data_IF_948311768165
#
_entry.id   IF_948311768165
#
_cell.length_a   1.000
_cell.length_b   1.000
_cell.length_c   1.000
_cell.angle_alpha   90.00
_cell.angle_beta   90.00
_cell.angle_gamma   90.00
#
_symmetry.space_group_name_H-M   'P 1'
#
loop_
_entity.id
_entity.type
_entity.pdbx_description
1 polymer ?
#
# COMPACT_ATOMS: atom_id res chain seq x y z
N UNK A 1 0.72 -8.39 -14.71
CA UNK A 1 0.80 -9.05 -13.62
C UNK A 1 1.36 -10.43 -14.09
N UNK A 2 1.49 -11.08 -15.11
CA UNK A 2 2.81 -12.06 -15.33
C UNK A 2 4.05 -12.11 -15.38
N UNK A 3 4.62 -10.81 -15.33
CA UNK A 3 5.97 -10.57 -14.88
C UNK A 3 5.94 -10.59 -13.00
N UNK A 4 4.98 -10.02 -12.60
CA UNK A 4 4.61 -9.62 -11.06
C UNK A 4 4.71 -11.44 -10.31
N UNK A 5 3.47 -11.99 -10.84
CA UNK A 5 3.55 -13.32 -10.80
C UNK A 5 4.56 -14.34 -10.94
N UNK A 6 5.37 -14.29 -11.68
CA UNK A 6 6.84 -15.05 -12.10
C UNK A 6 7.61 -14.31 -11.26
N UNK A 7 7.84 -13.31 -10.59
CA UNK A 7 9.15 -13.29 -9.21
C UNK A 7 8.64 -13.09 -7.88
N UNK A 8 7.47 -13.12 -8.21
CA UNK A 8 6.49 -13.92 -6.90
C UNK A 8 6.71 -15.30 -6.61
N UNK A 9 6.76 -16.43 -7.79
CA UNK A 9 6.97 -17.71 -7.39
C UNK A 9 8.78 -18.46 -7.47
N UNK A 10 9.36 -16.75 -7.83
CA UNK A 10 11.08 -16.81 -7.82
C UNK A 10 11.38 -17.47 -8.94
N UNK A 11 10.58 -17.08 -10.16
CA UNK A 11 10.99 -17.71 -11.73
C UNK A 11 11.65 -16.34 -12.56
N UNK A 12 11.50 -15.27 -12.20
CA UNK A 12 12.47 -14.42 -12.82
C UNK A 12 13.15 -12.97 -11.08
N UNK A 13 13.73 -12.31 -12.18
CA UNK A 13 15.00 -11.30 -12.29
C UNK A 13 14.07 -10.46 -10.82
N UNK A 14 13.95 -9.64 -9.73
CA UNK A 14 14.03 -8.39 -9.18
C UNK A 14 13.64 -7.61 -9.99
N UNK A 15 12.45 -6.73 -10.02
CA UNK A 15 12.37 -5.56 -10.97
C UNK A 15 11.78 -4.16 -10.37
N UNK A 16 12.35 -3.24 -10.52
CA UNK A 16 11.86 -1.75 -9.98
C UNK A 16 10.96 -1.52 -11.16
N UNK A 17 9.26 -1.27 -9.92
CA UNK A 17 8.32 -0.67 -10.94
C UNK A 17 8.33 1.05 -11.37
N UNK A 18 8.15 1.55 -12.19
CA UNK A 18 8.25 2.42 -12.42
C UNK A 18 7.33 3.57 -13.20
N UNK A 19 7.14 4.62 -13.03
CA UNK A 19 5.89 5.27 -14.23
C UNK A 19 6.68 5.93 -14.95
N UNK A 20 5.89 6.31 -16.08
CA UNK A 20 5.90 6.74 -17.53
C UNK A 20 7.10 8.54 -17.21
N UNK A 21 6.50 8.61 -16.10
CA UNK A 21 7.63 9.92 -16.28
C UNK A 21 8.92 9.99 -15.07
N UNK A 22 9.51 8.74 -15.16
CA UNK A 22 10.57 8.39 -13.85
C UNK A 22 11.70 8.94 -14.76
N UNK A 23 12.30 9.28 -13.69
CA UNK A 23 13.59 10.65 -14.49
C UNK A 23 14.47 9.50 -14.06
N UNK A 24 15.38 8.81 -15.57
CA UNK A 24 16.01 7.75 -15.58
C UNK A 24 17.47 8.27 -14.95
N UNK A 25 17.50 9.42 -13.87
CA UNK A 25 18.93 9.38 -12.79
C UNK A 25 17.82 8.54 -11.63
N UNK A 26 16.68 8.30 -11.03
CA UNK A 26 16.08 7.35 -10.53
C UNK A 26 16.95 6.09 -10.95
N UNK A 27 16.85 5.13 -11.95
CA UNK A 27 17.56 4.00 -11.94
C UNK A 27 18.70 3.97 -11.79
N UNK A 28 18.98 5.22 -12.20
CA UNK A 28 20.95 4.49 -11.64
C UNK A 28 21.07 5.01 -10.54
N UNK A 29 20.53 5.85 -9.85
CA UNK A 29 20.32 6.03 -8.04
C UNK A 29 20.06 4.82 -7.36
N UNK A 30 18.63 3.86 -8.05
CA UNK A 30 18.32 2.57 -7.53
C UNK A 30 19.85 1.89 -7.98
N UNK A 31 20.22 2.00 -8.67
CA UNK A 31 21.56 0.88 -9.39
C UNK A 31 21.14 -0.60 -10.04
N UNK A 32 20.16 0.46 -10.99
CA UNK A 32 19.27 -0.99 -11.68
C UNK A 32 20.20 -1.20 -12.59
N UNK A 33 20.13 -2.83 -12.74
CA UNK A 33 21.26 -3.61 -13.76
C UNK A 33 21.92 -4.36 -12.92
N UNK A 34 22.27 -3.36 -11.67
CA UNK A 34 23.44 -4.14 -10.41
C UNK A 34 22.81 -5.58 -9.83
N UNK A 35 23.41 -6.45 -9.42
CA UNK A 35 23.54 -7.45 -8.45
C UNK A 35 22.50 -7.09 -7.48
N UNK A 36 21.61 -8.03 -6.71
CA UNK A 36 21.08 -7.93 -5.96
C UNK A 36 20.66 -9.18 -4.98
N UNK A 37 20.48 -9.38 -3.38
CA UNK A 37 20.08 -10.62 -3.37
C UNK A 37 19.25 -11.49 -3.90
N UNK A 38 18.65 -12.75 -4.24
CA UNK A 38 17.86 -13.24 -4.48
C UNK A 38 16.50 -13.57 -4.17
N UNK A 39 16.68 -13.31 -2.60
CA UNK A 39 14.99 -12.95 -2.11
C UNK A 39 14.54 -11.59 -2.13
N UNK A 40 15.01 -11.05 -2.86
CA UNK A 40 14.18 -9.54 -3.58
C UNK A 40 13.31 -9.82 -4.39
N UNK A 41 11.96 -9.70 -4.50
CA UNK A 41 10.99 -9.55 -5.52
C UNK A 41 11.20 -8.44 -6.12
N UNK A 42 11.14 -7.11 -5.41
CA UNK A 42 10.89 -6.02 -5.96
C UNK A 42 11.57 -4.82 -4.86
N UNK A 43 12.18 -3.32 -5.67
CA UNK A 43 12.79 -2.41 -5.16
C UNK A 43 11.72 -1.84 -5.50
N UNK A 44 11.16 -1.48 -4.54
CA UNK A 44 10.20 -0.11 -4.41
C UNK A 44 10.72 1.55 -4.26
N UNK A 45 10.68 2.26 -4.77
CA UNK A 45 11.16 3.34 -5.04
C UNK A 45 10.29 4.36 -3.69
N UNK A 46 10.85 5.37 -2.53
CA UNK A 46 10.45 5.48 -1.44
C UNK A 46 10.40 7.10 -1.97
N UNK A 47 9.20 8.18 -1.19
CA UNK A 47 9.38 9.58 -1.50
C UNK A 47 10.40 9.78 -0.42
N UNK A 48 11.77 9.96 -0.40
CA UNK A 48 12.50 10.03 0.74
C UNK A 48 12.74 12.12 0.33
N UNK A 49 12.48 12.67 1.43
CA UNK A 49 13.14 13.97 1.47
C UNK A 49 14.41 14.44 1.11
N UNK A 50 15.27 13.39 0.96
CA UNK A 50 17.11 13.81 1.36
C UNK A 50 17.47 13.86 -0.06
N UNK A 51 16.89 13.93 -1.19
CA UNK A 51 16.94 13.86 -2.48
C UNK A 51 17.73 12.81 -3.51
N UNK A 52 17.88 11.54 -3.00
CA UNK A 52 18.59 9.88 -3.58
C UNK A 52 17.25 9.69 -3.43
N UNK A 53 16.84 9.02 -4.20
CA UNK A 53 16.03 7.59 -4.15
C UNK A 53 16.20 6.19 -3.40
N UNK A 54 15.92 5.67 -2.06
CA UNK A 54 16.04 4.73 -1.05
C UNK A 54 16.11 3.19 -1.68
N UNK A 55 14.63 2.93 -2.27
CA UNK A 55 14.22 1.53 -2.87
C UNK A 55 14.29 1.11 -1.61
N UNK A 56 13.30 0.46 -1.40
CA UNK A 56 12.78 -0.53 -0.55
C UNK A 56 13.01 -2.04 -1.14
N UNK A 57 13.46 -2.74 -0.53
CA UNK A 57 13.91 -4.04 -1.14
C UNK A 57 12.79 -4.70 -0.43
N UNK A 58 12.00 -5.41 -1.25
CA UNK A 58 10.66 -6.05 -0.75
C UNK A 58 10.53 -7.50 -1.72
N UNK A 59 11.14 -8.75 -0.40
CA UNK A 59 10.59 -9.78 -0.84
C UNK A 59 9.76 -10.24 -1.26
N UNK A 60 9.75 -11.48 -2.20
CA UNK A 60 8.01 -12.56 -2.75
C UNK A 60 7.14 -12.68 -1.57
N UNK A 61 7.87 -12.80 -0.52
CA UNK A 61 7.72 -13.36 1.37
C UNK A 61 6.80 -12.33 1.83
N UNK A 62 7.55 -10.86 1.67
CA UNK A 62 7.00 -9.85 2.65
C UNK A 62 5.60 -9.47 2.03
N UNK A 63 6.13 -9.47 0.76
CA UNK A 63 4.50 -9.25 -0.18
C UNK A 63 3.64 -9.84 -0.28
N UNK A 64 3.61 -11.29 -0.30
CA UNK A 64 2.13 -12.23 0.23
C UNK A 64 2.18 -12.15 1.43
N UNK A 65 3.09 -12.11 2.72
CA UNK A 65 2.58 -11.92 3.76
C UNK A 65 1.30 -10.56 4.04
N UNK A 66 1.96 -9.80 3.46
CA UNK A 66 0.88 -8.35 3.65
C UNK A 66 -0.55 -8.86 2.53
N UNK A 67 -0.47 -9.22 1.39
CA UNK A 67 -1.65 -9.56 1.13
C UNK A 67 -2.78 -10.71 1.69
N UNK A 68 -2.01 -11.65 2.52
CA UNK A 68 -2.83 -12.88 3.11
C UNK A 68 -3.08 -11.91 4.18
N UNK A 69 -2.49 -11.30 5.42
CA UNK A 69 -3.23 -11.03 6.18
C UNK A 69 -3.98 -9.72 6.22
N UNK A 70 -3.75 -8.59 4.78
CA UNK A 70 -5.19 -7.97 4.26
C UNK A 70 -6.35 -9.07 3.83
N UNK A 71 -6.51 -10.43 3.41
CA UNK A 71 -7.51 -10.74 2.94
C UNK A 71 -7.91 -11.46 4.30
N UNK A 72 -7.29 -11.89 5.22
CA UNK A 72 -7.72 -11.92 6.18
C UNK A 72 -8.49 -11.03 7.27
N UNK A 73 -7.88 -10.05 7.13
CA UNK A 73 -8.83 -8.81 7.99
C UNK A 73 -9.97 -7.93 7.10
N UNK A 74 -10.16 -8.15 5.92
CA UNK A 74 -11.51 -7.77 5.18
C UNK A 74 -12.03 -9.28 4.61
N UNK A 75 -11.87 -10.45 5.72
CA UNK A 75 -13.16 -11.36 5.65
C UNK A 75 -12.73 -12.42 4.55
N UNK A 76 -11.47 -12.38 3.35
CA UNK A 76 -11.31 -13.60 2.48
C UNK A 76 -10.81 -13.09 1.69
N UNK A 77 -10.08 -13.21 0.24
CA UNK A 77 -9.71 -13.22 -0.83
C UNK A 77 -11.06 -12.53 -1.81
N UNK A 78 -10.50 -11.94 -2.87
CA UNK A 78 -11.35 -11.02 -3.51
C UNK A 78 -10.98 -10.32 -4.53
N UNK A 79 -12.24 -9.86 -5.46
CA UNK A 79 -11.77 -9.14 -6.45
C UNK A 79 -11.16 -7.69 -6.74
N UNK A 80 -10.14 -7.26 -7.33
CA UNK A 80 -9.77 -6.05 -6.65
C UNK A 80 -9.67 -5.03 -7.90
N UNK A 81 -10.12 -3.81 -7.85
CA UNK A 81 -10.41 -2.68 -8.70
C UNK A 81 -8.72 -1.88 -8.41
N UNK A 82 -8.13 -1.48 -9.52
CA UNK A 82 -6.63 -0.73 -9.57
C UNK A 82 -7.04 0.45 -9.64
N UNK A 83 -6.99 1.49 -9.26
CA UNK A 83 -7.40 2.83 -8.78
C UNK A 83 -6.24 3.52 -9.08
N UNK A 84 -5.05 2.94 -8.60
CA UNK A 84 -3.83 3.77 -8.02
C UNK A 84 -2.82 3.00 -8.89
N UNK A 85 -2.02 4.18 -9.43
CA UNK A 85 -0.40 3.85 -10.20
C UNK A 85 0.37 2.68 -9.63
N UNK A 86 0.54 1.68 -10.35
CA UNK A 86 0.73 0.24 -10.22
C UNK A 86 2.03 0.42 -10.13
N UNK A 87 2.97 1.56 -9.93
CA UNK A 87 4.78 1.94 -9.60
C UNK A 87 4.81 2.65 -8.10
N UNK A 88 3.66 2.23 -7.51
CA UNK A 88 3.69 2.85 -5.86
C UNK A 88 3.11 1.37 -5.32
N UNK A 89 3.43 1.45 -4.02
CA UNK A 89 3.33 0.66 -2.97
C UNK A 89 2.01 0.18 -2.88
N UNK A 90 0.95 0.89 -2.82
CA UNK A 90 -0.41 0.75 -2.21
C UNK A 90 -0.90 0.43 -3.66
N UNK A 91 -0.58 0.53 -5.25
CA UNK A 91 -0.96 0.07 -6.34
C UNK A 91 -0.66 -1.48 -6.74
N UNK A 92 1.07 -1.38 -6.59
CA UNK A 92 1.20 -2.63 -6.14
C UNK A 92 0.99 -4.19 -5.23
N UNK A 93 0.31 -3.63 -4.29
CA UNK A 93 -0.06 -4.40 -3.06
C UNK A 93 -1.99 -4.80 -3.69
N UNK A 94 -2.48 -3.72 -4.81
CA UNK A 94 -3.71 -4.08 -5.16
C UNK A 94 -3.38 -5.49 -5.98
N UNK A 95 -2.38 -5.13 -6.98
CA UNK A 95 -1.40 -6.09 -8.01
C UNK A 95 -1.42 -7.77 -7.35
N UNK A 96 -0.33 -7.79 -5.82
CA UNK A 96 -0.06 -8.42 -5.21
C UNK A 96 -1.45 -9.54 -4.72
N UNK A 97 -2.33 -8.86 -4.21
CA UNK A 97 -3.64 -9.40 -3.59
C UNK A 97 -4.31 -10.32 -4.84
N UNK A 98 -4.09 -9.24 -6.24
CA UNK A 98 -5.36 -9.92 -7.57
C UNK A 98 -4.35 -11.37 -7.36
N UNK A 99 -3.02 -11.22 -7.71
CA UNK A 99 -2.51 -12.75 -7.65
C UNK A 99 -2.71 -13.55 -6.59
N UNK A 100 -2.45 -13.35 -5.40
CA UNK A 100 -2.85 -14.12 -4.33
C UNK A 100 -4.46 -14.38 -3.98
N UNK A 101 -5.13 -13.80 -4.75
CA UNK A 101 -6.70 -14.37 -4.78
C UNK A 101 -6.70 -15.36 -6.14
N UNK A 102 -6.06 -15.56 -7.11
CA UNK A 102 -5.90 -16.45 -8.49
C UNK A 102 -6.70 -15.37 -9.12
N UNK A 103 -7.47 -14.22 -9.12
CA UNK A 103 -8.14 -12.81 -10.22
C UNK A 103 -7.41 -12.18 -10.61
N UNK A 104 -7.41 -11.68 -12.28
CA UNK A 104 -7.28 -9.96 -12.71
C UNK A 104 -8.00 -9.63 -11.98
N UNK A 105 -6.98 -8.08 -11.75
CA UNK A 105 -7.76 -6.59 -11.26
C UNK A 105 -8.43 -6.00 -12.25
N UNK A 106 -9.78 -5.52 -12.25
CA UNK A 106 -9.95 -4.50 -12.91
C UNK A 106 -9.08 -3.35 -12.89
N UNK A 107 -8.83 -2.73 -13.88
CA UNK A 107 -8.05 -1.36 -14.00
C UNK A 107 -8.61 -0.26 -14.46
N UNK A 108 -8.34 0.99 -13.56
CA UNK A 108 -8.46 2.51 -14.58
C UNK A 108 -7.69 3.20 -14.46
N UNK A 109 -7.74 3.78 -15.73
CA UNK A 109 -6.41 4.23 -16.10
C UNK A 109 -6.53 5.48 -15.23
N UNK A 110 -5.49 5.34 -14.38
CA UNK A 110 -5.03 6.82 -14.06
C UNK A 110 -4.09 7.25 -14.38
N UNK A 111 -3.63 7.53 -15.39
CA UNK A 111 -2.24 7.62 -16.23
C UNK A 111 -2.10 9.32 -16.35
N UNK A 112 -3.48 9.73 -16.75
CA UNK A 112 -4.26 10.93 -16.99
C UNK A 112 -5.12 11.93 -16.06
N UNK A 113 -5.03 11.03 -14.37
CA UNK A 113 -5.68 11.36 -13.51
C UNK A 113 -7.13 10.49 -13.28
N UNK A 114 -7.61 10.54 -11.72
CA UNK A 114 -8.74 10.03 -11.60
C UNK A 114 -10.11 10.58 -12.16
N UNK A 115 -10.61 9.56 -13.09
CA UNK A 115 -11.78 9.98 -13.46
C UNK A 115 -12.60 9.15 -12.96
N UNK A 116 -13.59 9.80 -12.03
CA UNK A 116 -14.80 9.31 -10.90
C UNK A 116 -15.81 9.02 -12.17
N UNK A 117 -16.17 9.24 -12.95
CA UNK A 117 -17.08 8.67 -13.95
C UNK A 117 -16.87 7.51 -14.28
N UNK A 118 -15.90 6.99 -14.41
CA UNK A 118 -15.72 5.75 -14.78
C UNK A 118 -16.11 4.37 -13.54
N UNK A 119 -15.78 4.53 -12.57
CA UNK A 119 -15.70 4.05 -11.06
C UNK A 119 -17.52 3.24 -11.41
N UNK A 120 -18.28 3.24 -11.75
CA UNK A 120 -19.70 2.43 -11.73
C UNK A 120 -19.38 1.44 -12.61
N UNK A 121 -18.80 1.96 -13.91
CA UNK A 121 -18.74 0.72 -14.55
C UNK A 121 -17.66 -0.40 -14.22
N UNK A 122 -16.27 0.37 -13.63
CA UNK A 122 -15.51 -0.33 -13.43
C UNK A 122 -15.48 -1.53 -12.35
N UNK A 123 -16.42 -0.88 -11.43
CA UNK A 123 -16.91 -1.58 -10.24
C UNK A 123 -17.97 -2.53 -10.34
N UNK A 124 -19.31 -2.23 -11.12
CA UNK A 124 -19.86 -3.39 -12.19
C UNK A 124 -18.80 -4.90 -12.50
N UNK A 125 -17.87 -4.48 -13.36
CA UNK A 125 -16.63 -5.12 -14.28
C UNK A 125 -16.64 -6.00 -12.66
N UNK A 126 -16.11 -5.17 -11.64
CA UNK A 126 -15.40 -6.65 -10.40
C UNK A 126 -16.49 -8.01 -10.49
N UNK A 127 -18.03 -7.74 -11.27
CA UNK A 127 -18.71 -8.76 -11.01
C UNK A 127 -19.22 -9.51 -9.80
N UNK A 128 -19.55 -10.57 -9.41
CA UNK A 128 -19.64 -11.22 -8.35
C UNK A 128 -18.44 -11.90 -7.14
N UNK A 129 -19.15 -11.78 -5.71
CA UNK A 129 -18.09 -11.98 -4.74
C UNK A 129 -17.52 -10.62 -4.08
N UNK A 130 -16.49 -11.05 -2.78
CA UNK A 130 -15.95 -9.87 -2.46
C UNK A 130 -15.07 -9.04 -3.46
N UNK A 131 -15.61 -8.11 -3.29
CA UNK A 131 -14.96 -6.83 -3.85
C UNK A 131 -14.35 -5.14 -3.67
N UNK A 132 -12.95 -5.56 -3.50
CA UNK A 132 -12.27 -4.19 -2.92
C UNK A 132 -11.76 -3.22 -3.87
N UNK A 133 -11.33 -2.03 -3.16
CA UNK A 133 -9.99 -1.30 -3.35
C UNK A 133 -9.37 -0.53 -2.36
N UNK A 134 -8.45 0.35 -3.27
CA UNK A 134 -7.76 1.54 -2.04
C UNK A 134 -7.92 2.67 -3.18
N UNK A 135 -7.85 3.46 -2.33
CA UNK A 135 -7.96 4.93 -3.01
C UNK A 135 -7.06 5.98 -2.00
N UNK A 136 -6.46 6.71 -2.64
CA UNK A 136 -6.08 8.12 -1.40
C UNK A 136 -7.37 9.25 -0.92
N UNK A 137 -7.23 9.99 -0.09
CA UNK A 137 -8.20 10.82 0.18
C UNK A 137 -8.84 12.00 -0.72
N UNK A 138 -7.86 12.24 -1.33
CA UNK A 138 -8.69 13.03 -2.55
C UNK A 138 -9.24 12.46 -2.97
N UNK A 139 -8.70 11.11 -3.84
CA UNK A 139 -9.97 10.37 -5.02
C UNK A 139 -10.97 9.73 -4.35
N UNK A 140 -10.94 9.69 -2.60
CA UNK A 140 -12.70 9.61 -2.12
C UNK A 140 -13.25 10.96 -1.94
N UNK A 141 -12.56 11.69 -1.70
CA UNK A 141 -13.35 13.06 -1.81
C UNK A 141 -13.90 12.99 -3.14
N UNK A 142 -13.36 13.03 -4.49
CA UNK A 142 -13.65 13.39 -5.63
C UNK A 142 -14.71 12.50 -5.85
N UNK A 143 -14.90 11.13 -5.50
CA UNK A 143 -15.42 10.10 -6.19
C UNK A 143 -17.09 10.91 -4.65
N UNK A 144 -17.14 10.86 -3.96
CA UNK A 144 -18.19 11.23 -2.89
C UNK A 144 -19.19 12.53 -3.37
N UNK A 145 -18.60 13.34 -4.33
CA UNK A 145 -19.31 14.64 -5.35
C UNK A 145 -20.03 13.77 -5.94
N UNK A 146 -20.26 12.67 -6.21
CA UNK A 146 -20.96 12.12 -7.76
C UNK A 146 -21.85 11.08 -6.97
N UNK A 147 -22.82 11.40 -6.93
CA UNK A 147 -23.92 10.23 -6.60
C UNK A 147 -23.78 8.83 -7.18
N UNK A 148 -23.61 8.72 -8.35
CA UNK A 148 -22.77 7.33 -9.04
C UNK A 148 -21.76 6.71 -8.57
N UNK A 149 -21.08 7.64 -8.63
CA UNK A 149 -19.62 7.34 -7.93
C UNK A 149 -19.44 6.99 -6.62
N UNK A 150 -19.98 7.48 -5.77
CA UNK A 150 -20.34 7.38 -4.52
C UNK A 150 -21.36 6.23 -3.86
N UNK A 151 -22.41 5.83 -4.52
CA UNK A 151 -23.08 4.69 -4.33
C UNK A 151 -22.35 3.64 -5.34
N UNK A 152 -21.89 3.76 -6.09
CA UNK A 152 -20.74 1.94 -6.20
C UNK A 152 -19.51 1.92 -5.63
N UNK A 153 -19.16 2.99 -4.67
CA UNK A 153 -18.42 2.44 -3.87
C UNK A 153 -18.73 1.73 -2.60
N UNK A 154 -20.12 2.32 -2.29
CA UNK A 154 -20.47 1.61 -1.45
C UNK A 154 -21.36 0.16 -1.29
N UNK A 155 -21.11 -0.19 -2.93
CA UNK A 155 -21.18 -1.63 -3.61
C UNK A 155 -20.09 -2.49 -2.74
N UNK A 156 -18.86 -1.67 -2.47
CA UNK A 156 -17.92 -2.70 -2.51
C UNK A 156 -18.12 -3.61 -1.07
N UNK A 157 -17.18 -4.53 -0.58
CA UNK A 157 -16.92 -4.82 0.66
C UNK A 157 -15.52 -4.41 1.13
N UNK A 158 -15.12 -3.23 0.75
CA UNK A 158 -14.04 -2.92 1.62
C UNK A 158 -13.65 -1.60 0.68
N UNK A 159 -13.20 -0.24 1.11
CA UNK A 159 -12.69 0.86 0.60
C UNK A 159 -10.94 0.65 1.25
N UNK A 160 -9.94 0.66 0.94
CA UNK A 160 -8.39 0.47 1.83
C UNK A 160 -8.42 2.37 1.74
N UNK A 161 -8.44 3.15 2.34
CA UNK A 161 -7.92 4.61 2.45
C UNK A 161 -6.35 5.01 3.18
N UNK A 162 -5.33 4.59 2.22
CA UNK A 162 -4.03 5.54 2.87
C UNK A 162 -3.52 6.55 1.82
N UNK A 163 -2.30 6.40 2.16
CA UNK A 163 -1.03 7.31 1.29
C UNK A 163 -1.14 8.54 2.46
N UNK A 164 -1.53 9.04 3.11
CA UNK A 164 -1.76 10.20 3.97
C UNK A 164 -2.69 10.21 5.07
N UNK A 165 -3.38 11.57 6.17
CA UNK A 165 -4.39 11.61 7.05
C UNK A 165 -6.22 11.77 5.84
N UNK A 166 -6.49 11.08 6.52
CA UNK A 166 -7.85 11.65 5.35
C UNK A 166 -8.75 12.55 6.73
N UNK A 167 -9.13 13.47 5.97
CA UNK A 167 -9.78 14.34 6.64
C UNK A 167 -11.27 14.15 7.01
N UNK A 168 -11.42 14.45 8.07
CA UNK A 168 -13.00 14.32 9.14
C UNK A 168 -14.12 14.14 8.48
N UNK A 169 -14.06 15.59 7.22
CA UNK A 169 -15.78 15.39 6.32
C UNK A 169 -15.80 14.84 5.67
N UNK A 170 -14.03 13.63 5.14
CA UNK A 170 -14.25 12.86 4.10
C UNK A 170 -15.09 11.63 4.61
N UNK A 171 -14.53 11.54 5.79
CA UNK A 171 -14.91 9.75 6.71
C UNK A 171 -16.42 10.12 6.84
N UNK A 172 -16.96 11.97 7.57
CA UNK A 172 -18.61 11.66 7.74
C UNK A 172 -18.92 11.15 6.42
N UNK A 173 -18.94 11.80 4.91
CA UNK A 173 -19.06 11.52 3.85
C UNK A 173 -19.64 10.91 3.38
N UNK A 174 -18.21 10.31 3.41
CA UNK A 174 -18.19 8.43 3.22
C UNK A 174 -18.99 7.54 4.02
N UNK A 175 -18.95 7.79 5.07
CA UNK A 175 -19.63 7.05 6.45
C UNK A 175 -21.38 7.31 5.95
N UNK A 176 -21.82 8.69 5.58
CA UNK A 176 -23.26 9.15 5.22
C UNK A 176 -23.91 8.36 3.90
N UNK A 177 -22.44 8.45 2.55
CA UNK A 177 -22.74 7.50 1.46
C UNK A 177 -23.09 5.78 1.75
N UNK A 178 -22.78 5.24 2.59
CA UNK A 178 -22.71 3.80 2.99
C UNK A 178 -21.29 3.24 2.29
N UNK A 179 -19.89 3.78 2.56
CA UNK A 179 -19.31 3.51 1.82
C UNK A 179 -18.34 2.49 2.68
N UNK A 180 -18.06 1.61 2.38
CA UNK A 180 -17.12 0.73 3.85
C UNK A 180 -16.02 1.45 3.57
N UNK A 181 -15.12 1.94 4.53
CA UNK A 181 -14.05 2.81 3.95
C UNK A 181 -13.21 1.86 5.43
N UNK A 182 -11.92 1.65 5.07
CA UNK A 182 -10.76 0.96 6.14
C UNK A 182 -9.92 2.20 5.94
N UNK A 183 -9.33 2.29 6.90
CA UNK A 183 -8.04 3.44 6.86
C UNK A 183 -6.95 2.51 7.48
N UNK A 184 -5.74 3.15 6.24
CA UNK A 184 -4.48 1.74 6.26
C UNK A 184 -3.59 2.62 6.92
N UNK A 185 -2.18 2.29 7.70
CA UNK A 185 -1.27 2.74 7.71
C UNK A 185 0.08 1.84 7.22
N UNK A 186 1.10 2.37 6.80
CA UNK A 186 1.96 1.57 6.18
C UNK A 186 2.57 2.90 4.88
N UNK A 187 3.66 1.87 4.49
CA UNK A 187 4.83 3.13 3.65
C UNK A 187 5.42 1.30 2.78
N UNK A 188 6.39 1.81 1.62
CA UNK A 188 6.81 1.15 0.69
C UNK A 188 8.06 0.07 1.89
N UNK A 189 8.29 0.82 2.82
CA UNK A 189 9.07 -0.42 4.06
C UNK A 189 8.06 -1.37 4.98
N UNK A 190 6.97 -1.38 4.85
CA UNK A 190 6.43 -2.48 5.49
C UNK A 190 5.38 -3.05 4.49
N UNK A 191 5.61 -3.05 3.17
CA UNK A 191 4.89 -3.76 1.85
C UNK A 191 3.49 -3.53 1.83
N UNK A 192 3.05 -1.75 1.94
CA UNK A 192 2.08 -0.97 2.22
C UNK A 192 1.23 -1.65 3.24
N UNK A 193 0.26 -1.21 3.52
CA UNK A 193 -0.76 -0.89 4.32
C UNK A 193 -0.41 -2.13 5.50
N UNK A 194 -0.34 -2.19 6.89
CA UNK A 194 0.46 -2.80 7.84
C UNK A 194 -0.70 -2.79 9.03
N UNK A 195 -1.26 -1.73 9.30
CA UNK A 195 -2.53 -1.43 10.40
C UNK A 195 -3.83 -1.03 9.82
N UNK A 196 -4.64 -1.36 10.15
CA UNK A 196 -5.89 -1.13 9.49
C UNK A 196 -6.72 -0.57 10.78
N UNK A 197 -7.53 0.27 10.87
CA UNK A 197 -8.40 1.09 11.39
C UNK A 197 -7.32 1.15 12.80
N UNK A 198 -6.03 1.64 13.36
CA UNK A 198 -5.41 1.12 13.93
C UNK A 198 -4.89 0.36 14.62
N UNK A 199 -5.46 -1.15 13.75
CA UNK A 199 -5.17 -2.37 14.71
C UNK A 199 -4.19 -2.99 13.52
N UNK A 200 -3.45 -3.57 14.12
CA UNK A 200 -2.03 -4.28 13.33
C UNK A 200 -2.46 -5.34 12.56
N UNK A 201 -2.18 -5.78 11.53
CA UNK A 201 -2.45 -6.65 11.04
C UNK A 201 -2.00 -8.33 11.08
N UNK A 202 -2.31 -9.30 10.97
CA UNK A 202 -1.63 -10.50 11.25
C UNK A 202 -0.33 -10.84 11.01
N UNK A 203 0.45 -11.08 12.57
CA UNK A 203 1.50 -11.09 11.89
C UNK A 203 2.59 -9.36 12.09
N UNK A 204 1.89 -8.52 12.30
CA UNK A 204 2.51 -7.00 12.41
C UNK A 204 2.55 -6.93 13.67
N UNK A 205 3.54 -6.26 14.32
CA UNK A 205 3.80 -5.67 15.67
C UNK A 205 4.03 -4.23 15.42
N UNK A 206 3.20 -3.55 16.70
CA UNK A 206 3.82 -2.02 16.63
C UNK A 206 4.09 -2.15 18.31
N UNK A 207 5.39 -0.78 18.16
CA UNK A 207 5.89 -0.25 19.27
C UNK A 207 5.91 1.00 19.42
N UNK A 208 5.39 1.57 20.12
CA UNK A 208 6.43 3.17 20.51
C UNK A 208 7.33 3.31 21.23
N UNK A 209 8.54 4.01 20.49
CA UNK A 209 10.05 4.42 21.09
C UNK A 209 10.34 5.70 21.73
N UNK A 210 11.73 5.64 21.97
CA UNK A 210 11.92 7.03 22.26
C UNK A 210 11.20 8.20 21.52
N UNK A 211 10.50 9.57 22.07
CA UNK A 211 10.67 10.39 21.37
C UNK A 211 9.47 10.11 20.53
N UNK A 212 8.04 9.24 21.14
CA UNK A 212 7.23 8.71 20.38
C UNK A 212 7.24 8.00 19.19
N UNK A 213 8.14 7.97 18.13
CA UNK A 213 8.13 7.26 17.65
C UNK A 213 7.89 5.81 16.96
N UNK A 214 6.87 5.21 15.67
CA UNK A 214 6.40 4.77 15.77
C UNK A 214 7.39 3.07 15.27
N UNK A 215 7.58 2.05 15.49
CA UNK A 215 8.52 1.22 15.03
C UNK A 215 7.51 -0.17 14.83
N UNK A 216 7.57 -0.55 13.74
CA UNK A 216 6.76 -2.03 12.98
C UNK A 216 7.80 -2.97 13.26
N UNK A 217 7.08 -3.89 13.33
CA UNK A 217 8.09 -5.59 13.33
C UNK A 217 7.20 -6.27 12.76
N UNK A 218 7.61 -7.37 12.00
CA UNK A 218 6.99 -8.82 11.65
C UNK A 218 7.30 -8.74 10.18
N UNK A 219 6.15 -9.85 9.70
CA UNK A 219 6.59 -10.41 8.24
C UNK A 219 6.75 -9.50 7.06
N UNK A 220 5.92 -8.45 7.37
CA UNK A 220 5.95 -7.62 5.86
C UNK A 220 6.86 -6.21 5.89
N UNK A 221 7.70 -6.45 6.94
CA UNK A 221 8.98 -5.86 6.56
C UNK A 221 9.77 -6.12 5.38
N UNK A 222 10.32 -4.74 4.30
CA UNK A 222 11.54 -4.94 3.73
C UNK A 222 12.59 -5.70 4.33
N UNK A 223 13.73 -5.98 3.50
CA UNK A 223 14.94 -6.17 4.49
C UNK A 223 16.03 -5.22 4.10
N UNK A 224 15.44 -3.99 3.87
CA UNK A 224 16.60 -2.89 3.90
C UNK A 224 16.01 -1.46 2.88
N UNK A 225 16.84 -0.96 2.48
CA UNK A 225 17.35 -0.11 1.36
C UNK A 225 17.78 -0.48 0.51
N UNK A 226 18.01 -0.28 -0.67
CA UNK A 226 18.99 -0.39 -1.86
C UNK A 226 19.94 0.23 -2.15
N UNK A 227 19.91 1.84 -1.21
CA UNK A 227 20.52 2.81 -0.87
C UNK A 227 21.01 2.86 0.30
N UNK A 228 21.73 2.46 1.09
CA UNK A 228 22.10 2.80 2.46
C UNK A 228 21.74 4.11 2.77
N UNK A 229 21.23 4.41 3.96
CA UNK A 229 21.10 5.79 4.70
C UNK A 229 21.48 5.63 5.64
N UNK A 230 21.66 6.39 7.00
CA UNK A 230 22.30 7.05 7.84
C UNK A 230 20.94 7.98 9.04
N UNK A 231 20.82 8.14 9.98
CA UNK A 231 20.82 6.54 10.29
C UNK A 231 19.60 5.63 9.80
N UNK A 232 20.26 4.24 10.07
CA UNK A 232 19.69 3.02 9.29
C UNK A 232 18.25 2.89 10.33
N UNK A 233 17.03 3.12 9.69
CA UNK A 233 16.34 2.79 10.28
C UNK A 233 15.62 1.47 10.22
N UNK A 234 16.25 0.72 10.02
CA UNK A 234 16.60 -1.23 9.96
C UNK A 234 17.48 -1.84 11.35
N UNK A 235 17.86 -0.90 11.84
CA UNK A 235 19.22 -0.97 12.42
C UNK A 235 18.71 -2.12 14.09
N UNK A 236 17.90 -2.29 14.04
CA UNK A 236 16.97 -3.30 15.09
C UNK A 236 16.36 -4.44 14.36
N UNK A 237 17.35 -5.59 14.78
CA UNK A 237 16.68 -6.80 13.81
C UNK A 237 14.94 -7.48 13.94
N UNK A 238 14.61 -7.06 12.90
CA UNK A 238 12.94 -7.87 12.84
C UNK A 238 12.24 -6.09 13.00
N UNK A 239 13.03 -5.12 13.13
CA UNK A 239 12.04 -3.79 13.09
C UNK A 239 12.50 -2.81 12.38
N UNK A 240 11.41 -1.59 11.87
CA UNK A 240 11.54 -0.40 11.22
C UNK A 240 11.23 0.38 12.28
N UNK A 241 12.27 1.57 12.31
CA UNK A 241 11.82 2.85 12.64
C UNK A 241 11.53 4.18 12.04
N UNK A 242 10.11 4.19 12.04
CA UNK A 242 9.21 5.05 11.19
C UNK A 242 10.00 6.60 11.30
N UNK A 243 9.55 7.49 10.47
CA UNK A 243 10.05 9.12 11.17
C UNK A 243 8.32 9.55 11.68
N UNK A 244 7.34 8.83 11.47
CA UNK A 244 5.88 8.99 12.54
C UNK A 244 6.29 8.61 13.43
N UNK A 245 5.61 9.98 14.42
CA UNK A 245 5.47 9.39 16.16
C UNK A 245 3.75 9.09 15.86
N UNK A 246 3.55 8.52 17.03
CA UNK A 246 2.06 8.01 17.24
C UNK A 246 1.71 7.41 18.76
N UNK A 247 1.17 6.91 19.12
CA UNK A 247 0.78 6.44 20.19
C UNK A 247 -0.33 5.24 20.30
N UNK A 248 -0.15 4.15 21.11
CA UNK A 248 -1.24 3.18 21.43
C UNK A 248 -2.11 3.42 22.50
N UNK A 249 -3.42 3.19 21.94
CA UNK A 249 -4.37 2.66 23.24
C UNK A 249 -4.00 2.46 24.53
N UNK A 250 -5.21 2.07 25.55
CA UNK A 250 -5.17 0.71 26.38
C UNK A 250 -5.66 -0.51 25.51
N UNK A 251 -6.23 -0.27 24.43
CA UNK A 251 -6.76 -1.87 23.40
C UNK A 251 -5.22 -2.17 22.46
N UNK A 252 -4.15 -1.67 22.55
CA UNK A 252 -3.40 -1.56 21.38
C UNK A 252 -3.70 -1.21 20.33
N UNK A 253 -4.75 -0.17 19.92
CA UNK A 253 -4.87 0.71 18.78
C UNK A 253 -3.61 1.73 18.66
N UNK A 254 -3.00 1.72 17.53
CA UNK A 254 -1.94 2.63 16.66
C UNK A 254 -3.07 4.09 16.68
N UNK A 255 -2.98 5.36 16.93
CA UNK A 255 -3.14 6.68 16.61
C UNK A 255 -1.54 6.74 15.80
N UNK A 256 -1.65 7.05 14.33
CA UNK A 256 -0.61 7.78 14.01
C UNK A 256 -0.79 9.26 13.98
N UNK A 257 0.16 9.93 13.80
CA UNK A 257 0.48 11.52 13.22
C UNK A 257 1.63 11.30 12.27
N UNK A 258 1.56 11.46 10.94
CA UNK A 258 2.72 11.95 10.19
C UNK A 258 3.17 12.95 9.98
N UNK A 259 4.51 13.05 10.15
CA UNK A 259 5.16 14.49 10.22
C UNK A 259 5.51 14.33 8.81
N UNK A 260 4.54 15.44 8.67
CA UNK A 260 4.97 16.04 7.25
C UNK A 260 5.99 17.66 7.21
N UNK A 261 6.81 17.17 7.11
CA UNK A 261 7.79 18.81 7.21
C UNK A 261 7.59 19.25 5.96
#
# INVERSE_FOLDING_TARGET
LPALQEVLDGRNDAFTPVGPDTDPSTLTALRVGEPISDDVALVVTTSGTTGTPKGALLTAASLLAGAAATHERLGGPGRWLLALPAHHIAGIQVLVRSVASGTDPVELDVTTGFDVAQLPAAVSALGSGRRYTALVATQLAKALTVPASAAALAELDAVLLGGGPAPQPVLDAAATAGVPVVRTYGMSETAGGCVYDGIPLSGVRVRIGSEGRIAIGGPTLASGYRNPVTPDPFAHPGWFVTDDVGALDSSGRLTAVSYTH
#
